data_IF_073030171378
#
_entry.id   IF_073030171378
#
_cell.length_a   1.000
_cell.length_b   1.000
_cell.length_c   1.000
_cell.angle_alpha   90.00
_cell.angle_beta   90.00
_cell.angle_gamma   90.00
#
_symmetry.space_group_name_H-M   'P 1'
#
loop_
_entity.id
_entity.type
_entity.pdbx_description
1 polymer ?
#
# COMPACT_ATOMS: atom_id res chain seq x y z
N UNK A 1 10.09 14.60 5.24
CA UNK A 1 9.42 13.65 4.90
C UNK A 1 10.82 12.56 4.79
N UNK A 2 11.50 12.56 3.71
CA UNK A 2 12.80 11.95 3.84
C UNK A 2 13.56 12.19 4.93
N UNK A 3 14.50 13.20 5.38
CA UNK A 3 14.93 13.52 6.88
C UNK A 3 14.08 12.93 8.04
N UNK A 4 12.79 12.91 7.75
CA UNK A 4 11.67 12.22 8.92
C UNK A 4 11.54 11.28 8.56
N UNK A 5 12.47 10.28 7.58
CA UNK A 5 12.41 8.57 7.70
C UNK A 5 10.84 8.47 7.34
N UNK A 6 9.49 9.14 6.57
CA UNK A 6 8.36 8.93 6.71
C UNK A 6 8.43 8.01 4.93
N UNK A 7 9.47 9.00 4.25
CA UNK A 7 9.42 8.06 2.84
C UNK A 7 11.10 7.74 2.55
N UNK A 8 10.99 6.29 2.04
CA UNK A 8 12.48 5.81 1.67
C UNK A 8 12.63 6.45 -0.13
N UNK A 9 13.66 6.89 -0.81
CA UNK A 9 13.78 6.55 -2.15
C UNK A 9 14.89 6.09 -2.85
N UNK A 10 14.63 5.62 -3.85
CA UNK A 10 15.47 4.84 -4.60
C UNK A 10 15.45 5.14 -5.92
N UNK A 11 17.27 5.63 -6.37
CA UNK A 11 17.63 6.52 -8.28
C UNK A 11 17.33 5.24 -8.75
N UNK A 12 16.85 5.50 -10.05
CA UNK A 12 16.93 4.49 -10.85
C UNK A 12 16.86 5.25 -12.34
N UNK A 13 18.12 5.18 -12.58
CA UNK A 13 19.10 6.33 -13.56
C UNK A 13 18.07 7.70 -12.82
N UNK A 14 17.76 8.47 -14.25
CA UNK A 14 17.41 9.89 -13.79
C UNK A 14 15.98 9.88 -12.96
N UNK A 15 15.35 8.59 -12.72
CA UNK A 15 14.02 8.56 -11.97
C UNK A 15 14.13 8.40 -11.01
N UNK A 16 13.45 9.12 -10.21
CA UNK A 16 13.28 9.14 -8.87
C UNK A 16 12.03 8.38 -8.30
N UNK A 17 11.97 7.09 -7.65
CA UNK A 17 11.23 6.24 -6.87
C UNK A 17 10.88 6.83 -5.57
N UNK A 18 10.21 7.07 -4.97
CA UNK A 18 9.77 7.67 -3.53
C UNK A 18 8.63 6.99 -3.14
N UNK A 19 8.94 6.13 -1.55
CA UNK A 19 7.60 5.30 -1.29
C UNK A 19 7.89 5.56 -0.03
N UNK A 20 6.59 4.96 0.55
CA UNK A 20 6.10 5.33 2.04
C UNK A 20 7.22 4.25 2.46
N UNK A 21 7.96 4.29 3.69
CA UNK A 21 8.98 3.44 4.71
C UNK A 21 7.90 2.84 5.57
N UNK A 22 7.95 1.53 5.25
CA UNK A 22 7.08 0.21 5.84
C UNK A 22 7.43 0.18 7.33
N UNK A 23 9.18 1.01 7.46
CA UNK A 23 9.30 1.20 8.75
C UNK A 23 8.37 1.87 10.21
N UNK A 24 8.03 3.11 9.17
CA UNK A 24 7.58 4.40 9.70
C UNK A 24 6.37 3.63 10.81
N UNK A 25 6.59 4.23 12.56
CA UNK A 25 5.70 4.09 13.02
C UNK A 25 4.14 3.71 13.22
N UNK A 26 3.62 4.70 12.01
CA UNK A 26 2.32 5.17 11.98
C UNK A 26 2.02 4.84 10.30
N UNK A 27 3.01 4.01 9.60
CA UNK A 27 2.72 3.38 8.61
C UNK A 27 1.49 3.11 7.85
N UNK A 28 0.65 2.31 8.92
CA UNK A 28 -0.84 1.76 8.47
C UNK A 28 -2.06 2.82 8.44
N UNK A 29 -1.72 3.95 9.63
CA UNK A 29 -2.61 5.04 9.29
C UNK A 29 -2.47 5.95 8.22
N UNK A 30 -0.74 6.58 8.06
CA UNK A 30 -0.75 7.45 6.59
C UNK A 30 -0.83 6.82 5.49
N UNK A 31 -0.66 5.18 5.59
CA UNK A 31 -1.30 4.56 4.37
C UNK A 31 -3.03 4.91 4.20
N UNK A 32 -3.53 4.97 5.27
CA UNK A 32 -5.09 4.63 4.80
C UNK A 32 -5.34 6.42 4.63
N UNK A 33 -4.64 7.59 5.65
CA UNK A 33 -4.88 8.93 4.58
C UNK A 33 -4.60 9.09 3.89
N UNK A 34 -3.47 8.76 2.92
CA UNK A 34 -3.06 9.08 2.25
C UNK A 34 -4.35 8.26 1.11
N UNK A 35 -4.52 7.20 1.16
CA UNK A 35 -5.71 6.15 0.67
C UNK A 35 -7.36 6.89 0.54
N UNK A 36 -7.71 7.87 1.72
CA UNK A 36 -8.36 8.63 1.82
C UNK A 36 -8.68 10.07 1.32
N UNK A 37 -7.44 10.40 0.90
CA UNK A 37 -7.45 11.71 0.33
C UNK A 37 -7.10 11.61 -0.82
N UNK A 38 -6.77 10.84 -1.42
CA UNK A 38 -6.55 10.30 -2.85
C UNK A 38 -7.76 10.19 -3.77
N UNK A 39 -8.68 10.14 -3.29
CA UNK A 39 -10.27 9.60 -3.85
C UNK A 39 -10.26 8.51 -4.04
N UNK A 40 -10.33 7.45 -2.72
CA UNK A 40 -10.92 5.77 -3.01
C UNK A 40 -10.22 5.33 -4.38
N UNK A 41 -8.76 5.05 -4.47
CA UNK A 41 -8.45 4.63 -5.67
C UNK A 41 -8.96 2.90 -5.59
N UNK A 42 -9.79 2.81 -6.13
CA UNK A 42 -10.44 1.18 -7.03
C UNK A 42 -9.51 -0.07 -6.49
N UNK A 43 -8.04 0.29 -7.02
CA UNK A 43 -7.52 -0.39 -6.85
C UNK A 43 -6.92 -1.05 -5.48
N UNK A 44 -6.95 0.00 -4.08
CA UNK A 44 -7.20 -0.70 -2.37
C UNK A 44 -8.22 -1.58 -2.29
N UNK A 45 -9.34 -1.76 -3.12
CA UNK A 45 -10.19 -2.74 -2.90
C UNK A 45 -9.74 -4.07 -3.35
N UNK A 46 -9.42 -4.04 -4.88
CA UNK A 46 -8.69 -5.20 -5.57
C UNK A 46 -7.34 -5.63 -4.85
N UNK A 47 -6.80 -4.55 -4.02
CA UNK A 47 -5.14 -5.49 -3.70
C UNK A 47 -5.87 -6.15 -2.34
N UNK A 48 -7.13 -5.81 -1.42
CA UNK A 48 -7.45 -6.88 -0.53
C UNK A 48 -8.07 -7.79 -1.27
N UNK A 49 -8.63 -8.01 -1.97
CA UNK A 49 -9.11 -9.04 -2.82
C UNK A 49 -8.14 -10.10 -3.18
N UNK A 50 -7.04 -9.40 -3.94
CA UNK A 50 -6.11 -10.16 -4.49
C UNK A 50 -5.42 -11.07 -3.17
N UNK A 51 -5.84 -10.50 -2.00
CA UNK A 51 -4.61 -11.15 -0.41
C UNK A 51 -5.56 -11.42 0.05
N UNK A 52 -7.13 -12.25 -0.49
CA UNK A 52 -7.89 -13.51 -0.21
C UNK A 52 -6.83 -14.84 -0.94
N UNK A 53 -6.57 -15.91 0.08
CA UNK A 53 -6.19 -17.07 0.45
C UNK A 53 -6.59 -17.50 -1.09
N UNK A 54 -6.01 -17.87 -2.15
CA UNK A 54 -7.22 -19.25 -3.26
C UNK A 54 -7.65 -19.81 -2.27
N UNK A 55 -9.45 -20.32 -2.13
CA UNK A 55 -9.97 -20.94 -0.98
C UNK A 55 -9.78 -22.36 -1.79
N UNK A 56 -9.42 -23.44 -1.28
CA UNK A 56 -9.34 -24.75 -1.69
C UNK A 56 -10.55 -25.29 -2.82
N UNK A 57 -10.15 -25.59 -3.93
CA UNK A 57 -11.61 -25.98 -4.66
C UNK A 57 -12.61 -26.70 -3.90
N UNK A 58 -13.85 -26.66 -3.92
CA UNK A 58 -14.93 -27.10 -3.02
C UNK A 58 -15.46 -26.75 -1.49
N UNK A 59 -14.92 -25.09 -1.53
CA UNK A 59 -15.66 -24.62 -0.15
C UNK A 59 -16.71 -23.80 -0.38
N UNK A 60 -17.89 -23.47 -0.54
CA UNK A 60 -19.26 -23.30 -0.66
C UNK A 60 -19.36 -22.22 0.02
N UNK A 61 -20.15 -21.17 -1.24
CA UNK A 61 -20.41 -19.69 -0.66
C UNK A 61 -21.45 -20.00 0.10
N UNK A 62 -21.57 -19.65 1.24
CA UNK A 62 -22.29 -18.63 2.45
C UNK A 62 -22.20 -17.27 2.18
#
# INVERSE_FOLDING_TARGET
MEKSGVITTRRLGTVRIVELNRRYPEHADLVRLLLRLSERPVYAARWTESRRRPRAMGKPLR
#
